data_IF_750302244532
#
_entry.id   IF_750302244532
#
_cell.length_a   1.000
_cell.length_b   1.000
_cell.length_c   1.000
_cell.angle_alpha   90.00
_cell.angle_beta   90.00
_cell.angle_gamma   90.00
#
_symmetry.space_group_name_H-M   'P 1'
#
loop_
_entity.id
_entity.type
_entity.pdbx_description
1 polymer ?
#
# COMPACT_ATOMS: atom_id res chain seq x y z
N UNK A 1 0.72 9.88 18.34
CA UNK A 1 0.39 9.98 16.57
C UNK A 1 1.07 8.71 16.22
N UNK A 2 0.34 8.00 15.46
CA UNK A 2 1.54 6.62 15.09
C UNK A 2 1.80 7.00 13.50
N UNK A 3 2.87 6.41 13.12
CA UNK A 3 3.10 6.71 11.30
C UNK A 3 3.62 5.27 10.94
N UNK A 4 3.54 5.50 9.64
CA UNK A 4 4.23 4.56 8.84
C UNK A 4 4.96 5.05 7.52
N UNK A 5 6.41 4.71 7.97
CA UNK A 5 7.62 5.14 7.58
C UNK A 5 7.44 5.09 5.65
N UNK A 6 7.69 6.21 4.74
CA UNK A 6 7.84 5.73 3.38
C UNK A 6 9.40 4.85 3.49
N UNK A 7 9.43 3.77 2.46
CA UNK A 7 10.43 3.26 2.36
C UNK A 7 11.47 3.59 1.37
N UNK A 8 10.77 4.82 0.78
CA UNK A 8 11.23 5.53 -0.51
C UNK A 8 12.18 7.00 -0.01
N UNK A 9 13.38 6.96 -0.49
CA UNK A 9 14.15 7.63 0.50
C UNK A 9 14.19 9.41 -0.17
N UNK A 10 13.15 9.85 -1.27
CA UNK A 10 13.02 11.09 -1.37
C UNK A 10 11.43 11.73 -0.94
N UNK A 11 10.84 10.38 -0.70
CA UNK A 11 9.73 10.67 -0.08
C UNK A 11 8.39 11.09 -1.03
N UNK A 12 7.01 11.65 -0.81
CA UNK A 12 5.94 11.94 -1.86
C UNK A 12 5.80 13.21 -2.69
N UNK A 13 6.09 12.84 -4.08
CA UNK A 13 6.39 13.88 -4.97
C UNK A 13 5.59 15.46 -4.69
N UNK A 14 4.28 15.04 -4.26
CA UNK A 14 3.35 16.18 -3.76
C UNK A 14 4.15 17.62 -2.47
N UNK A 15 5.01 16.19 -1.94
CA UNK A 15 5.25 17.34 -0.36
C UNK A 15 7.11 17.77 -0.81
N UNK A 16 7.60 17.24 -1.29
CA UNK A 16 9.31 17.48 -1.90
C UNK A 16 9.38 17.85 -2.99
N UNK A 17 10.85 18.59 -3.51
CA UNK A 17 11.16 19.24 -4.63
C UNK A 17 11.77 17.71 -5.45
N UNK A 18 11.94 16.89 -4.76
CA UNK A 18 12.41 15.44 -5.66
C UNK A 18 11.20 14.56 -5.78
N UNK A 19 11.32 13.68 -7.06
CA UNK A 19 10.35 12.69 -7.76
C UNK A 19 10.50 11.55 -6.48
N UNK A 20 9.07 11.11 -6.18
CA UNK A 20 9.41 9.90 -5.31
C UNK A 20 10.06 8.39 -6.06
N UNK A 21 10.76 8.20 -5.26
CA UNK A 21 11.54 7.15 -6.38
C UNK A 21 11.25 5.85 -5.49
N UNK A 22 10.52 4.57 -5.99
CA UNK A 22 11.15 3.55 -5.47
C UNK A 22 12.02 2.40 -6.20
N UNK A 23 12.95 2.64 -6.45
CA UNK A 23 13.98 2.58 -6.82
C UNK A 23 14.76 1.11 -5.05
N UNK A 24 14.75 -0.18 -5.36
CA UNK A 24 15.11 -0.84 -4.29
C UNK A 24 16.55 -0.32 -4.28
N UNK A 25 17.30 -0.06 -4.94
CA UNK A 25 18.98 -0.07 -4.89
C UNK A 25 19.04 1.34 -4.14
N UNK A 26 18.33 2.43 -3.95
CA UNK A 26 17.95 3.91 -2.71
C UNK A 26 17.78 3.44 -2.11
N UNK A 27 17.13 2.42 -1.67
CA UNK A 27 16.32 2.27 -0.22
C UNK A 27 17.20 2.47 1.10
N UNK A 28 17.23 2.80 2.09
CA UNK A 28 18.37 3.04 3.10
C UNK A 28 17.82 2.31 4.23
N UNK A 29 17.75 1.42 4.31
CA UNK A 29 18.04 0.46 5.44
C UNK A 29 18.51 0.40 6.75
N UNK A 30 19.93 1.53 6.62
CA UNK A 30 20.66 1.94 7.67
C UNK A 30 19.94 3.23 8.36
N UNK A 31 19.14 4.13 7.46
CA UNK A 31 18.95 5.07 8.08
C UNK A 31 17.05 4.26 8.31
N UNK A 32 16.56 3.66 8.32
CA UNK A 32 15.13 3.09 8.36
C UNK A 32 15.16 2.49 9.74
N UNK A 33 15.95 1.63 10.25
CA UNK A 33 16.88 1.38 11.45
C UNK A 33 17.40 2.20 11.98
N UNK A 34 17.93 3.38 12.34
CA UNK A 34 18.22 3.98 13.14
C UNK A 34 16.97 4.91 13.17
N UNK A 35 15.53 4.90 12.48
CA UNK A 35 14.36 5.60 13.20
C UNK A 35 13.19 4.96 13.75
N UNK A 36 13.68 3.53 13.70
CA UNK A 36 12.59 2.95 14.53
C UNK A 36 13.23 2.91 16.01
N UNK A 37 14.40 2.58 16.13
CA UNK A 37 15.21 2.60 17.27
C UNK A 37 15.33 4.22 17.89
N UNK A 38 15.16 5.17 17.16
CA UNK A 38 14.98 6.17 17.94
C UNK A 38 13.37 6.71 18.45
N UNK A 39 12.41 5.94 17.65
CA UNK A 39 11.01 6.49 17.42
C UNK A 39 10.07 4.90 17.68
N UNK A 40 10.20 4.45 18.43
CA UNK A 40 9.90 2.53 18.38
C UNK A 40 8.25 2.87 18.85
N UNK A 41 8.04 4.29 19.44
CA UNK A 41 6.83 4.06 20.33
C UNK A 41 5.65 5.00 19.02
N UNK A 42 6.31 5.46 18.12
CA UNK A 42 5.77 6.22 17.21
C UNK A 42 5.57 5.40 15.75
N UNK A 43 6.76 4.98 15.45
CA UNK A 43 6.71 3.85 13.75
C UNK A 43 5.86 2.84 14.15
N UNK A 44 5.50 2.45 13.60
CA UNK A 44 4.13 1.34 13.29
C UNK A 44 4.12 0.54 12.04
N UNK A 45 5.14 0.48 10.84
CA UNK A 45 5.63 -0.02 10.01
C UNK A 45 5.93 0.67 8.46
N UNK A 46 6.04 0.21 7.88
CA UNK A 46 6.53 0.45 6.38
C UNK A 46 5.50 1.14 5.33
N UNK A 47 5.68 2.20 5.00
CA UNK A 47 4.77 2.16 3.69
C UNK A 47 5.55 2.02 2.33
N UNK A 48 4.65 1.80 1.11
CA UNK A 48 5.29 1.08 0.13
C UNK A 48 4.37 1.99 -1.04
N UNK A 49 4.47 2.63 -2.13
CA UNK A 49 3.53 3.01 -3.21
C UNK A 49 3.66 2.17 -3.85
N UNK A 50 2.62 1.33 -4.71
CA UNK A 50 2.09 0.64 -5.88
C UNK A 50 1.70 1.17 -6.89
N UNK A 51 2.17 2.35 -7.55
CA UNK A 51 1.55 3.00 -8.45
C UNK A 51 2.23 3.00 -9.49
N UNK A 52 2.40 3.42 -10.84
CA UNK A 52 2.44 3.67 -12.50
C UNK A 52 3.52 4.91 -11.97
N UNK A 53 3.23 6.24 -11.56
CA UNK A 53 4.61 7.15 -11.01
C UNK A 53 5.51 7.22 -10.82
N UNK A 54 5.58 6.01 -10.08
CA UNK A 54 6.49 5.61 -8.59
C UNK A 54 7.44 4.24 -9.31
N UNK A 55 6.64 3.78 -9.52
CA UNK A 55 7.49 2.42 -10.00
C UNK A 55 8.20 2.12 -11.22
N UNK A 56 8.09 3.01 -12.26
CA UNK A 56 8.39 3.12 -13.25
C UNK A 56 8.96 1.34 -14.21
N UNK A 57 9.97 1.15 -14.47
CA UNK A 57 10.15 -0.51 -14.91
C UNK A 57 10.56 -1.66 -13.85
N UNK A 58 10.42 -1.33 -12.27
CA UNK A 58 11.05 -2.19 -11.11
C UNK A 58 9.29 -3.30 -10.98
N UNK A 59 8.52 -2.72 -11.71
CA UNK A 59 7.24 -4.38 -10.65
C UNK A 59 6.86 -3.78 -10.11
N UNK A 60 7.11 -5.46 -9.02
CA UNK A 60 6.84 -5.94 -7.70
C UNK A 60 7.78 -5.87 -7.04
N UNK A 61 9.47 -5.53 -7.16
CA UNK A 61 10.30 -5.34 -6.98
C UNK A 61 10.53 -4.65 -5.49
N UNK A 62 9.79 -3.38 -5.30
CA UNK A 62 10.10 -2.25 -4.22
C UNK A 62 9.08 -2.46 -3.24
N UNK A 63 8.18 -3.48 -3.71
CA UNK A 63 7.13 -4.01 -2.36
C UNK A 63 7.64 -5.31 -2.16
N UNK A 64 8.87 -6.19 -2.59
CA UNK A 64 9.54 -7.22 -1.88
C UNK A 64 10.60 -6.75 -1.11
N UNK A 65 11.36 -5.55 -1.74
CA UNK A 65 12.43 -4.87 -0.25
C UNK A 65 11.84 -4.40 0.34
N UNK A 66 10.61 -3.86 0.24
CA UNK A 66 10.03 -3.43 1.56
C UNK A 66 9.27 -4.53 2.39
N UNK A 67 8.92 -5.40 2.04
CA UNK A 67 8.63 -6.22 3.03
C UNK A 67 9.97 -7.40 3.32
N UNK A 68 11.21 -7.55 2.68
CA UNK A 68 12.08 -7.82 3.35
C UNK A 68 13.12 -6.89 4.99
N UNK A 69 12.72 -5.43 3.90
CA UNK A 69 13.18 -4.72 5.57
C UNK A 69 12.30 -4.75 7.21
N UNK A 70 10.89 -5.15 6.61
CA UNK A 70 9.97 -5.25 7.61
C UNK A 70 9.98 -6.67 8.29
N UNK A 71 10.60 -7.57 7.35
CA UNK A 71 11.40 -8.63 8.35
C UNK A 71 12.34 -8.66 9.26
N UNK A 72 13.39 -8.08 8.47
CA UNK A 72 14.59 -7.33 8.99
C UNK A 72 14.34 -6.77 10.60
N UNK A 73 13.39 -5.54 10.77
CA UNK A 73 12.56 -4.67 11.61
C UNK A 73 11.48 -6.01 12.68
N UNK A 74 10.80 -6.94 11.87
CA UNK A 74 10.26 -7.73 13.14
C UNK A 74 11.60 -8.67 13.44
N UNK A 75 12.44 -9.43 13.09
CA UNK A 75 13.64 -9.79 13.55
C UNK A 75 14.21 -9.36 14.77
N UNK A 76 13.70 -7.90 14.69
CA UNK A 76 14.32 -7.26 15.55
C UNK A 76 13.44 -6.86 16.86
N UNK A 77 12.67 -7.42 16.55
CA UNK A 77 11.49 -7.42 17.79
C UNK A 77 10.47 -5.91 17.70
N UNK A 78 10.17 -4.89 16.58
CA UNK A 78 9.50 -4.15 16.44
C UNK A 78 8.41 -4.78 15.60
N UNK A 79 7.02 -4.24 16.14
CA UNK A 79 5.79 -4.58 15.15
C UNK A 79 5.93 -4.05 13.56
N UNK A 80 6.26 -4.43 12.52
CA UNK A 80 6.04 -3.16 11.14
C UNK A 80 5.33 -4.45 10.46
N UNK A 81 4.03 -4.11 10.09
CA UNK A 81 3.11 -4.38 8.74
C UNK A 81 3.73 -3.41 7.56
N UNK A 82 3.47 -4.13 6.39
CA UNK A 82 3.66 -3.23 5.41
C UNK A 82 2.25 -2.45 4.79
N UNK A 83 2.05 -0.74 4.91
CA UNK A 83 0.89 -0.21 4.15
C UNK A 83 1.05 -0.27 3.01
N UNK A 84 0.10 -0.55 2.03
CA UNK A 84 0.37 -0.61 0.37
C UNK A 84 -0.74 0.39 0.00
N UNK A 85 -0.16 1.37 -0.17
CA UNK A 85 -0.66 2.51 -1.52
C UNK A 85 -0.81 1.68 -2.82
N UNK A 86 -2.16 1.41 -3.17
CA UNK A 86 -2.83 0.40 -4.28
C UNK A 86 -3.40 1.30 -5.13
N UNK A 87 -2.55 1.68 -6.34
CA UNK A 87 -3.35 2.42 -7.45
C UNK A 87 -3.10 2.17 -8.82
N UNK A 88 -3.50 2.84 -10.30
CA UNK A 88 -2.63 2.71 -11.03
C UNK A 88 -1.69 2.06 -11.53
N UNK A 89 -1.95 0.77 -11.66
CA UNK A 89 -0.68 -0.31 -11.46
C UNK A 89 0.05 -0.68 -13.02
N UNK A 90 1.20 -0.25 -12.89
CA UNK A 90 1.64 -0.53 -14.57
C UNK A 90 1.43 -2.27 -15.22
N UNK A 91 1.74 -1.81 -16.11
CA UNK A 91 1.44 -3.03 -16.70
C UNK A 91 1.89 -4.77 -16.80
N UNK A 92 3.49 -4.45 -16.19
CA UNK A 92 3.82 -5.38 -15.58
C UNK A 92 3.90 -5.49 -14.17
N UNK A 93 2.98 -5.22 -13.53
CA UNK A 93 2.19 -5.82 -12.05
C UNK A 93 1.05 -5.62 -11.99
N UNK A 94 0.58 -7.27 -11.79
CA UNK A 94 -0.62 -7.61 -11.95
C UNK A 94 -1.39 -8.13 -10.28
N UNK A 95 -2.85 -7.31 -10.41
CA UNK A 95 -3.29 -7.76 -9.24
C UNK A 95 -2.90 -8.94 -8.30
N UNK A 96 -3.32 -10.42 -9.06
CA UNK A 96 -3.08 -11.24 -8.35
C UNK A 96 -1.84 -11.29 -8.20
N UNK A 97 -0.30 -10.88 -8.63
CA UNK A 97 0.81 -10.89 -8.08
C UNK A 97 1.24 -9.71 -6.45
N UNK A 98 0.25 -8.77 -6.95
CA UNK A 98 0.41 -7.69 -5.47
C UNK A 98 -0.34 -8.30 -4.71
N UNK A 99 -1.57 -8.82 -4.76
CA UNK A 99 -2.37 -9.44 -3.27
C UNK A 99 -1.86 -10.89 -3.01
N UNK A 100 -1.30 -11.27 -3.93
CA UNK A 100 -0.06 -12.95 -3.83
C UNK A 100 0.74 -12.93 -3.01
N UNK A 101 1.51 -11.82 -3.07
CA UNK A 101 2.75 -10.89 -2.14
C UNK A 101 2.85 -10.39 -0.68
N UNK A 102 1.50 -10.37 -0.66
CA UNK A 102 1.01 -9.65 1.00
C UNK A 102 0.82 -10.99 1.61
N UNK A 103 1.33 -10.26 3.08
CA UNK A 103 1.10 -11.00 4.19
C UNK A 103 0.18 -10.63 5.51
N UNK A 104 0.28 -11.79 6.28
CA UNK A 104 -0.67 -11.39 7.63
C UNK A 104 -0.58 -9.82 7.92
N UNK A 105 -1.29 -9.24 8.40
CA UNK A 105 -1.69 -7.30 8.62
C UNK A 105 -0.44 -6.58 8.18
N UNK A 106 -0.41 -7.32 6.65
CA UNK A 106 -0.31 -5.86 6.04
C UNK A 106 -1.70 -5.46 5.82
N UNK A 107 -1.22 -3.94 5.40
CA UNK A 107 -2.83 -3.38 4.87
C UNK A 107 -2.52 -3.04 3.88
N UNK A 108 -3.75 -3.03 2.74
CA UNK A 108 -3.67 -2.39 1.42
C UNK A 108 -5.00 -1.72 1.55
N UNK A 109 -4.53 -0.32 0.83
CA UNK A 109 -5.31 1.02 0.81
C UNK A 109 -5.63 1.41 -0.36
N UNK A 110 -6.90 1.79 -0.95
CA UNK A 110 -8.30 2.04 -1.54
C UNK A 110 -8.28 1.03 -2.75
N UNK A 111 -8.91 0.12 -1.81
CA UNK A 111 -9.32 -1.37 -2.43
C UNK A 111 -10.62 -1.15 -3.38
N UNK A 112 -11.17 0.10 -3.45
CA UNK A 112 -12.19 0.44 -4.08
C UNK A 112 -11.14 1.68 -5.40
N UNK A 113 -10.55 1.37 -5.53
CA UNK A 113 -10.12 2.22 -6.75
C UNK A 113 -10.73 2.14 -8.24
N UNK A 114 -10.83 2.96 -9.29
CA UNK A 114 -11.17 2.76 -10.70
C UNK A 114 -10.17 2.84 -11.50
N UNK A 115 -8.55 2.87 -11.35
CA UNK A 115 -7.78 3.01 -12.41
C UNK A 115 -6.90 1.35 -12.66
N UNK A 116 -6.77 1.15 -13.67
CA UNK A 116 -6.09 -0.25 -14.36
C UNK A 116 -6.67 -1.27 -13.68
N UNK A 117 -5.87 -2.10 -13.38
CA UNK A 117 -6.10 -3.37 -12.79
C UNK A 117 -7.12 -3.16 -11.17
N UNK A 118 -8.50 -2.84 -11.56
CA UNK A 118 -8.89 -3.63 -10.05
C UNK A 118 -9.11 -4.85 -9.37
N UNK A 119 -9.94 -4.82 -8.22
CA UNK A 119 -9.93 -6.14 -7.55
C UNK A 119 -11.07 -6.65 -8.13
N UNK A 120 -11.61 -6.27 -8.86
CA UNK A 120 -12.92 -7.06 -9.88
C UNK A 120 -12.03 -7.68 -11.36
N UNK A 121 -12.70 -8.80 -11.87
CA UNK A 121 -12.42 -9.33 -12.94
C UNK A 121 -13.65 -8.79 -13.93
N UNK A 122 -13.70 -9.18 -15.48
CA UNK A 122 -14.37 -8.95 -16.28
C UNK A 122 -15.89 -8.81 -16.37
N UNK A 123 -16.31 -9.53 -15.51
CA UNK A 123 -17.76 -9.63 -15.27
C UNK A 123 -18.44 -8.93 -13.26
N UNK A 124 -17.40 -8.46 -13.20
CA UNK A 124 -17.25 -7.39 -11.98
C UNK A 124 -17.22 -8.15 -10.84
N UNK A 125 -16.57 -9.81 -10.82
CA UNK A 125 -16.56 -10.70 -9.79
C UNK A 125 -14.97 -10.17 -9.09
N UNK A 126 -15.19 -10.19 -7.47
CA UNK A 126 -14.35 -10.05 -7.00
C UNK A 126 -13.19 -10.98 -6.99
N UNK A 127 -11.85 -10.63 -7.44
CA UNK A 127 -10.91 -11.94 -7.83
C UNK A 127 -10.47 -13.33 -6.65
N UNK A 128 -10.41 -13.86 -6.80
CA UNK A 128 -9.79 -15.00 -6.14
C UNK A 128 -8.78 -14.73 -4.87
N UNK A 129 -7.84 -14.05 -5.98
CA UNK A 129 -6.27 -13.78 -5.25
C UNK A 129 -6.91 -12.22 -4.33
N UNK A 130 -8.21 -12.13 -4.42
CA UNK A 130 -8.29 -11.15 -3.51
C UNK A 130 -8.53 -11.70 -1.83
N UNK A 131 -9.80 -12.94 -2.18
CA UNK A 131 -10.77 -13.13 -1.23
C UNK A 131 -9.00 -13.67 -0.57
N UNK A 132 -8.32 -14.82 -1.28
CA UNK A 132 -7.42 -15.49 -0.56
C UNK A 132 -6.19 -14.50 0.43
N UNK A 133 -5.76 -13.33 -0.07
CA UNK A 133 -5.22 -12.19 0.47
C UNK A 133 -6.18 -11.81 2.28
N UNK A 134 -7.36 -11.19 2.10
CA UNK A 134 -8.13 -10.97 2.82
C UNK A 134 -8.40 -12.50 4.14
N UNK A 135 -8.36 -13.91 3.66
CA UNK A 135 -8.47 -14.63 4.55
C UNK A 135 -6.87 -15.12 5.07
N UNK A 136 -5.91 -14.76 4.30
CA UNK A 136 -4.76 -15.13 5.03
C UNK A 136 -4.64 -13.47 6.36
N UNK A 137 -5.58 -12.67 6.27
CA UNK A 137 -5.50 -12.12 7.39
C UNK A 137 -4.51 -10.10 6.89
N UNK A 138 -4.92 -10.21 5.30
CA UNK A 138 -4.30 -9.02 4.73
C UNK A 138 -5.33 -8.03 5.35
N UNK A 139 -5.34 -7.21 5.74
CA UNK A 139 -6.32 -5.92 5.87
C UNK A 139 -6.45 -5.07 4.74
N UNK A 140 -7.87 -4.72 4.64
CA UNK A 140 -8.34 -4.25 3.17
C UNK A 140 -9.01 -2.32 3.90
N UNK A 141 -8.45 -1.63 3.29
CA UNK A 141 -8.51 -0.05 3.55
C UNK A 141 -9.41 0.64 2.45
N UNK A 142 -10.04 1.13 3.04
CA UNK A 142 -11.20 1.92 1.99
C UNK A 142 -10.67 3.31 1.60
N UNK A 143 -10.07 3.45 2.59
CA UNK A 143 -9.17 4.61 2.19
C UNK A 143 -9.20 5.63 0.62
N UNK A 144 -10.39 6.10 1.05
CA UNK A 144 -11.51 6.62 -0.05
C UNK A 144 -10.52 8.09 -1.04
N UNK A 145 -9.86 8.69 -0.10
CA UNK A 145 -9.08 9.84 -0.65
C UNK A 145 -10.16 10.91 -1.80
N UNK A 146 -9.38 11.48 -2.60
CA UNK A 146 -10.22 11.94 -3.36
C UNK A 146 -10.28 11.13 -4.76
N UNK A 147 -9.60 10.73 -5.38
CA UNK A 147 -9.41 10.43 -6.47
C UNK A 147 -9.09 8.61 -6.61
N UNK A 148 -9.13 8.12 -5.48
CA UNK A 148 -8.44 6.55 -5.35
C UNK A 148 -9.92 5.44 -4.77
N UNK A 149 -11.61 6.56 -4.76
CA UNK A 149 -12.61 5.53 -4.66
C UNK A 149 -13.67 5.75 -5.74
N UNK A 150 -14.18 4.92 -5.33
CA UNK A 150 -15.28 4.60 -5.90
C UNK A 150 -16.67 4.12 -5.56
N UNK A 151 -17.73 5.18 -5.69
CA UNK A 151 -19.21 4.56 -5.07
C UNK A 151 -19.92 3.36 -5.67
N UNK A 152 -19.40 2.82 -6.87
CA UNK A 152 -20.02 1.56 -7.79
C UNK A 152 -18.92 0.30 -7.10
N UNK A 153 -17.73 0.50 -7.35
CA UNK A 153 -16.99 -0.63 -6.66
C UNK A 153 -17.15 -0.99 -5.45
N UNK A 154 -17.32 0.28 -4.11
CA UNK A 154 -18.03 0.00 -3.12
C UNK A 154 -19.27 -0.69 -2.71
N UNK A 155 -20.33 -0.39 -3.85
CA UNK A 155 -21.32 -0.99 -3.89
C UNK A 155 -21.72 -2.22 -4.37
N UNK A 156 -20.81 -2.50 -5.34
CA UNK A 156 -20.32 -4.08 -6.21
C UNK A 156 -19.74 -4.86 -5.13
N UNK A 157 -19.12 -4.55 -4.47
CA UNK A 157 -18.28 -5.19 -3.12
C UNK A 157 -19.07 -5.90 -2.35
N UNK A 158 -19.61 -4.89 -1.73
CA UNK A 158 -20.76 -5.02 -0.86
C UNK A 158 -22.03 -5.85 -1.07
N UNK A 159 -22.25 -5.73 -2.32
CA UNK A 159 -23.62 -6.88 -3.17
C UNK A 159 -23.00 -8.52 -2.82
N UNK A 160 -21.23 -8.66 -2.85
CA UNK A 160 -20.51 -9.93 -2.89
C UNK A 160 -20.68 -9.82 -1.40
N UNK A 161 -20.95 -9.18 -0.28
CA UNK A 161 -20.72 -9.40 0.73
C UNK A 161 -18.57 -9.36 1.04
N UNK A 162 -17.94 -8.58 0.58
CA UNK A 162 -16.86 -7.98 0.65
C UNK A 162 -16.99 -6.40 1.41
N UNK A 163 -16.47 -6.74 2.46
CA UNK A 163 -16.29 -5.42 3.32
C UNK A 163 -14.89 -5.17 3.82
N UNK A 164 -14.56 -3.42 3.83
CA UNK A 164 -13.24 -2.91 3.91
C UNK A 164 -13.28 -3.85 5.65
N UNK A 165 -12.14 -3.72 6.15
CA UNK A 165 -11.27 -4.15 7.69
C UNK A 165 -10.84 -2.57 8.54
N UNK A 166 -10.53 -1.88 8.03
CA UNK A 166 -10.48 -0.47 7.74
C UNK A 166 -11.20 0.63 7.15
N UNK A 167 -11.71 1.57 7.43
CA UNK A 167 -12.17 3.21 7.39
C UNK A 167 -11.35 4.04 7.24
N UNK A 168 -10.40 4.70 6.19
CA UNK A 168 -9.95 5.51 6.21
C UNK A 168 -9.92 6.93 5.66
N UNK A 169 -9.45 8.03 5.67
CA UNK A 169 -9.69 9.06 4.70
C UNK A 169 -8.95 9.42 4.12
N UNK A 170 -7.41 9.16 3.78
CA UNK A 170 -6.16 9.25 3.06
C UNK A 170 -6.24 11.29 3.06
N UNK A 171 -6.63 11.32 4.22
CA UNK A 171 -6.92 13.64 3.89
C UNK A 171 -5.19 13.89 3.83
N UNK A 172 -4.92 14.57 3.26
CA UNK A 172 -3.73 15.43 3.23
C UNK A 172 -4.30 17.10 2.82
N UNK A 173 -2.92 17.93 2.50
CA UNK A 173 -3.39 19.10 3.09
C UNK A 173 -3.88 20.02 1.85
N UNK A 174 -3.77 19.20 0.96
CA UNK A 174 -4.46 19.65 -0.35
C UNK A 174 -6.08 19.09 -0.56
N UNK A 175 -6.30 18.29 0.23
CA UNK A 175 -7.80 18.23 0.60
C UNK A 175 -8.51 19.06 0.98
N UNK A 176 -8.08 19.87 2.01
CA UNK A 176 -9.00 20.67 3.26
C UNK A 176 -9.37 22.16 2.20
N UNK A 177 -9.15 21.92 0.71
CA UNK A 177 -9.30 23.22 -0.37
C UNK A 177 -10.40 22.54 -1.71
N UNK A 178 -11.15 21.74 -1.26
CA UNK A 178 -11.86 20.67 -2.21
C UNK A 178 -13.26 20.25 -1.86
#
# INVERSE_FOLDING_TARGET
VYSYLNVSTFGNKSLCKHEEDHDPADFREDLIDSLFEKYPQVLRGLKVRMCKETLGDHGISPLHAGIEMSEHLKAKGYHCPVAIHYDDLPENVTVKELFGTMRKDDVIAHVFQTKAETIFDENGKIKDCVWDAKKRGVYMDDCHGRVHWSYPNLQNAFSQSFYPDIISSDLVRVSEYT
#
